data_IF_859904492115
#
_entry.id   IF_859904492115
#
_cell.length_a   1.000
_cell.length_b   1.000
_cell.length_c   1.000
_cell.angle_alpha   90.00
_cell.angle_beta   90.00
_cell.angle_gamma   90.00
#
_symmetry.space_group_name_H-M   'P 1'
#
loop_
_entity.id
_entity.type
_entity.pdbx_description
1 polymer ?
#
# COMPACT_ATOMS: atom_id res chain seq x y z
N UNK A 1 -32.00 43.48 41.17
CA UNK A 1 -32.26 43.50 39.96
C UNK A 1 -31.20 42.96 39.02
N UNK A 2 -30.71 42.12 38.96
CA UNK A 2 -29.76 41.64 38.56
C UNK A 2 -29.37 40.79 36.89
N UNK A 3 -28.98 41.77 36.63
CA UNK A 3 -28.73 42.06 34.55
C UNK A 3 -28.16 40.66 34.45
N UNK A 4 -28.94 39.46 33.39
CA UNK A 4 -28.20 37.73 33.03
C UNK A 4 -27.20 38.43 32.00
N UNK A 5 -25.65 38.45 32.06
CA UNK A 5 -24.75 38.05 31.27
C UNK A 5 -24.70 37.14 30.56
N UNK A 6 -25.04 37.13 29.60
CA UNK A 6 -24.99 35.93 28.03
C UNK A 6 -23.87 35.96 27.88
N UNK A 7 -22.90 34.72 27.47
CA UNK A 7 -21.90 34.57 27.48
C UNK A 7 -21.64 34.35 25.78
N UNK A 8 -21.07 35.73 24.69
CA UNK A 8 -20.91 34.85 23.27
C UNK A 8 -20.68 33.85 23.08
N UNK A 9 -21.43 33.41 21.78
CA UNK A 9 -20.70 31.90 21.26
C UNK A 9 -19.18 32.34 20.68
N UNK A 10 -18.69 31.11 20.36
CA UNK A 10 -17.35 31.07 19.71
C UNK A 10 -17.66 31.25 18.27
N UNK A 11 -16.93 32.36 17.59
CA UNK A 11 -16.65 32.64 16.17
C UNK A 11 -15.94 31.28 15.53
N UNK A 12 -17.64 30.72 14.85
CA UNK A 12 -16.92 29.53 14.01
C UNK A 12 -16.16 30.43 12.90
N UNK A 13 -14.95 30.30 13.22
CA UNK A 13 -13.99 30.38 11.93
C UNK A 13 -13.87 29.19 10.71
N UNK A 14 -15.12 29.99 9.49
CA UNK A 14 -14.74 28.84 8.71
C UNK A 14 -13.65 29.01 7.70
N UNK A 15 -12.67 29.12 8.59
CA UNK A 15 -11.40 28.09 7.76
C UNK A 15 -11.72 27.13 6.65
N UNK A 16 -11.79 26.79 5.93
CA UNK A 16 -11.79 25.62 4.79
C UNK A 16 -10.48 25.02 5.52
N UNK A 17 -10.60 23.90 6.05
CA UNK A 17 -9.67 23.22 6.35
C UNK A 17 -9.48 22.52 4.99
N UNK A 18 -8.67 23.26 3.83
CA UNK A 18 -8.23 22.41 2.84
C UNK A 18 -7.50 21.23 3.31
N UNK A 19 -8.42 20.46 2.65
CA UNK A 19 -7.95 19.06 2.87
C UNK A 19 -6.88 18.67 2.16
N UNK A 20 -5.54 18.94 2.63
CA UNK A 20 -4.17 18.52 1.91
C UNK A 20 -3.93 16.85 2.06
N UNK A 21 -5.30 16.07 1.63
CA UNK A 21 -5.38 14.76 1.55
C UNK A 21 -4.91 14.70 -0.03
N UNK A 22 -3.48 14.48 -0.33
CA UNK A 22 -3.45 14.39 -2.03
C UNK A 22 -4.24 13.82 -2.50
N UNK A 23 -5.14 13.71 -3.27
CA UNK A 23 -6.22 12.87 -4.60
C UNK A 23 -5.54 11.73 -4.60
N UNK A 24 -5.86 10.45 -3.70
CA UNK A 24 -4.90 9.26 -4.40
C UNK A 24 -4.51 9.09 -5.13
N UNK A 25 -5.90 8.78 -6.06
CA UNK A 25 -6.16 8.75 -7.87
C UNK A 25 -4.67 9.88 -8.70
N UNK A 26 -3.86 11.16 -7.91
CA UNK A 26 -2.92 11.67 -8.40
C UNK A 26 -2.10 11.27 -8.29
N UNK A 27 -1.51 10.49 -7.00
CA UNK A 27 -0.49 9.79 -6.36
C UNK A 27 -0.20 8.99 -7.13
N UNK A 28 -1.22 7.58 -7.89
CA UNK A 28 -0.98 6.91 -8.44
C UNK A 28 -0.67 7.05 -9.84
N UNK A 29 -1.08 8.64 -10.42
CA UNK A 29 -0.57 9.32 -11.62
C UNK A 29 0.98 9.32 -11.57
N UNK A 30 1.82 9.58 -10.52
CA UNK A 30 3.09 10.04 -9.73
C UNK A 30 3.69 8.54 -10.19
N UNK A 31 3.20 7.82 -10.03
CA UNK A 31 3.91 6.31 -9.87
C UNK A 31 4.86 5.66 -10.95
N UNK A 32 4.79 6.51 -12.32
CA UNK A 32 4.73 6.21 -13.38
C UNK A 32 6.00 5.02 -13.53
N UNK A 33 6.95 5.57 -13.11
CA UNK A 33 8.37 4.54 -12.74
C UNK A 33 9.05 4.20 -11.28
N UNK A 34 9.70 3.42 -11.49
CA UNK A 34 10.05 3.31 -10.16
C UNK A 34 11.48 4.47 -9.99
N UNK A 35 11.94 4.68 -8.75
CA UNK A 35 12.87 5.22 -8.04
C UNK A 35 13.92 4.80 -7.97
N UNK A 36 14.90 4.87 -8.16
CA UNK A 36 16.62 3.99 -7.64
C UNK A 36 16.14 4.26 -6.20
N UNK A 37 16.22 2.91 -5.58
CA UNK A 37 16.69 2.95 -4.03
C UNK A 37 17.97 1.92 -3.96
N UNK A 38 18.88 2.72 -2.94
CA UNK A 38 19.68 2.63 -2.60
C UNK A 38 19.68 1.27 -1.34
N UNK A 39 20.18 0.06 -1.27
CA UNK A 39 20.26 -0.52 0.20
C UNK A 39 20.66 0.41 1.42
N UNK A 40 19.62 0.10 1.96
CA UNK A 40 19.90 0.71 3.48
C UNK A 40 20.27 -0.27 4.66
N UNK A 41 21.37 -0.77 4.73
CA UNK A 41 22.03 -1.64 5.58
C UNK A 41 21.90 -1.73 7.02
N UNK A 42 21.20 -0.06 7.50
CA UNK A 42 20.33 0.14 9.01
C UNK A 42 19.34 0.01 9.08
N UNK A 43 18.31 -0.66 8.03
CA UNK A 43 17.03 -0.69 7.96
C UNK A 43 16.62 -1.93 7.93
N UNK A 44 15.99 -3.05 9.29
CA UNK A 44 16.09 -3.95 9.20
C UNK A 44 14.21 -4.66 8.54
N UNK A 45 13.78 -3.99 8.17
CA UNK A 45 12.65 -4.05 7.12
C UNK A 45 13.40 -4.37 5.61
N UNK A 46 14.71 -3.34 4.82
CA UNK A 46 14.98 -2.98 3.97
C UNK A 46 15.85 -4.70 3.57
N UNK A 47 15.05 -5.36 2.31
CA UNK A 47 15.63 -6.71 2.08
C UNK A 47 16.91 -6.35 0.77
N UNK A 48 18.22 -6.56 1.69
CA UNK A 48 19.35 -6.35 1.28
C UNK A 48 19.76 -7.02 -0.03
N UNK A 49 19.00 -7.85 -0.67
CA UNK A 49 19.21 -8.54 -2.05
C UNK A 49 19.48 -7.86 -3.03
N UNK A 50 18.29 -6.92 -3.44
CA UNK A 50 17.63 -6.40 -4.65
C UNK A 50 17.87 -4.63 -4.51
N UNK A 51 18.60 -3.83 -5.13
CA UNK A 51 18.76 -2.39 -5.55
C UNK A 51 17.35 -2.07 -6.52
N UNK A 52 15.90 -1.89 -6.34
CA UNK A 52 15.44 -1.37 -6.85
C UNK A 52 16.43 -0.34 -8.26
N UNK A 53 15.90 -0.74 -9.42
CA UNK A 53 16.31 0.13 -10.45
C UNK A 53 15.42 0.97 -11.23
N UNK A 54 16.41 1.99 -11.26
CA UNK A 54 15.19 3.44 -11.82
C UNK A 54 14.35 3.20 -13.30
N UNK A 55 13.50 3.32 -13.39
CA UNK A 55 13.09 3.35 -15.01
C UNK A 55 12.31 2.34 -15.37
N UNK A 56 11.58 1.57 -13.87
CA UNK A 56 10.82 0.34 -14.63
C UNK A 56 9.52 1.13 -14.14
N UNK A 57 8.27 1.02 -15.32
CA UNK A 57 7.40 0.77 -15.04
C UNK A 57 6.76 0.46 -13.95
N UNK A 58 5.94 1.44 -13.45
CA UNK A 58 4.92 0.95 -12.46
C UNK A 58 4.14 -0.30 -12.84
N UNK A 59 3.78 -0.60 -14.28
CA UNK A 59 2.54 -1.72 -14.21
C UNK A 59 3.76 -3.05 -14.46
N UNK A 60 4.72 -2.98 -15.18
CA UNK A 60 5.80 -3.85 -14.96
C UNK A 60 6.23 -4.57 -13.33
N UNK A 61 6.82 -3.34 -12.82
CA UNK A 61 6.82 -3.46 -11.02
C UNK A 61 5.83 -4.35 -10.21
N UNK A 62 4.72 -3.78 -11.17
CA UNK A 62 3.28 -4.19 -10.19
C UNK A 62 2.99 -5.66 -10.47
N UNK A 63 3.54 -6.16 -11.49
CA UNK A 63 3.38 -7.19 -12.22
C UNK A 63 4.27 -8.53 -11.97
N UNK A 64 5.27 -7.94 -11.38
CA UNK A 64 6.49 -8.48 -11.10
C UNK A 64 6.24 -8.78 -9.43
N UNK A 65 5.52 -7.82 -8.71
CA UNK A 65 4.99 -7.77 -7.54
C UNK A 65 3.77 -8.74 -7.52
N UNK A 66 3.20 -8.94 -8.12
CA UNK A 66 2.02 -9.90 -8.33
C UNK A 66 2.64 -11.31 -8.30
N UNK A 67 3.17 -11.60 -8.99
CA UNK A 67 3.93 -12.95 -9.39
C UNK A 67 4.73 -13.03 -8.09
N UNK A 68 5.22 -12.36 -7.58
CA UNK A 68 5.90 -12.69 -6.10
C UNK A 68 5.11 -13.11 -4.80
N UNK A 69 4.03 -12.09 -5.00
CA UNK A 69 3.16 -12.65 -4.02
C UNK A 69 2.24 -14.33 -4.27
N UNK A 70 1.95 -14.46 -5.42
CA UNK A 70 1.47 -15.64 -6.17
C UNK A 70 2.24 -16.63 -5.37
N UNK A 71 3.69 -17.02 -5.59
CA UNK A 71 4.68 -17.38 -5.24
C UNK A 71 4.57 -17.94 -3.65
N UNK A 72 4.40 -16.64 -3.17
CA UNK A 72 4.20 -16.80 -1.37
C UNK A 72 3.08 -17.43 -1.19
N UNK A 73 1.61 -17.37 -1.90
CA UNK A 73 0.79 -17.92 -2.18
C UNK A 73 0.56 -19.59 -1.87
N UNK A 74 1.40 -20.06 -2.74
CA UNK A 74 1.40 -21.07 -3.48
C UNK A 74 2.72 -22.18 -2.34
N UNK A 75 3.52 -21.10 -1.89
CA UNK A 75 4.37 -21.58 -1.04
C UNK A 75 3.89 -22.08 0.57
N UNK A 76 2.99 -21.04 0.64
CA UNK A 76 2.15 -20.66 1.98
C UNK A 76 0.91 -21.80 2.09
N UNK A 77 0.72 -22.29 1.07
CA UNK A 77 -0.36 -22.93 1.06
C UNK A 77 0.31 -24.76 1.40
N UNK A 78 1.41 -24.59 1.15
CA UNK A 78 2.07 -26.41 1.06
C UNK A 78 2.59 -26.33 2.15
N UNK A 79 2.95 -25.04 3.02
CA UNK A 79 3.50 -25.27 4.42
C UNK A 79 2.52 -25.34 5.44
N UNK A 80 1.37 -24.63 5.36
CA UNK A 80 0.41 -24.56 6.03
C UNK A 80 -0.54 -26.01 6.53
N UNK A 81 -0.24 -27.05 5.53
CA UNK A 81 -0.48 -28.52 5.23
C UNK A 81 0.53 -29.58 6.84
N UNK A 82 1.22 -28.98 7.28
CA UNK A 82 2.29 -29.47 7.92
C UNK A 82 2.47 -28.88 9.67
N UNK A 83 2.03 -27.83 9.40
CA UNK A 83 1.97 -26.96 10.92
C UNK A 83 0.97 -27.48 12.15
N UNK A 84 1.56 -27.17 13.21
CA UNK A 84 0.92 -27.31 14.41
C UNK A 84 -0.15 -26.63 14.12
N UNK A 85 -1.51 -26.79 14.91
CA UNK A 85 -2.59 -26.24 15.10
C UNK A 85 -2.28 -24.47 15.61
N UNK A 86 -1.33 -24.31 16.82
CA UNK A 86 -1.50 -23.05 16.85
C UNK A 86 -0.32 -22.01 15.77
N UNK A 87 0.82 -23.07 15.76
CA UNK A 87 1.50 -22.06 14.67
C UNK A 87 1.06 -21.41 12.86
N UNK A 88 0.05 -22.74 12.76
CA UNK A 88 -1.20 -22.76 11.83
C UNK A 88 -2.27 -21.26 11.86
N UNK A 89 -3.09 -21.45 13.07
CA UNK A 89 -3.64 -19.85 12.81
C UNK A 89 -2.93 -18.71 13.04
N UNK A 90 -1.94 -18.39 13.12
CA UNK A 90 -0.59 -16.84 12.63
C UNK A 90 -0.15 -17.63 11.90
N UNK A 91 0.19 -18.34 10.88
CA UNK A 91 0.27 -18.50 9.81
C UNK A 91 -0.94 -18.11 8.87
N UNK A 92 -2.06 -18.47 8.96
CA UNK A 92 -3.01 -18.38 7.92
C UNK A 92 -3.17 -16.88 8.28
N UNK A 93 -3.27 -16.03 9.45
CA UNK A 93 -3.13 -14.57 9.05
C UNK A 93 -2.06 -13.90 8.65
N UNK A 94 -0.74 -14.70 9.09
CA UNK A 94 0.01 -14.12 7.60
C UNK A 94 -0.19 -14.21 6.44
N UNK A 95 -0.84 -15.37 5.64
CA UNK A 95 -1.23 -15.69 4.47
C UNK A 95 -2.03 -15.16 4.04
N UNK A 96 -3.41 -14.27 4.52
CA UNK A 96 -4.38 -13.70 4.14
C UNK A 96 -3.72 -12.51 3.71
N UNK A 97 -2.49 -12.41 5.07
CA UNK A 97 -2.21 -10.87 4.47
C UNK A 97 -1.51 -10.69 2.99
N UNK A 98 -0.78 -11.86 2.74
CA UNK A 98 -0.42 -12.38 1.22
C UNK A 98 -1.27 -12.14 -0.21
N UNK A 99 -2.54 -12.79 0.33
CA UNK A 99 -3.79 -12.74 -0.34
C UNK A 99 -4.45 -11.12 -1.09
N UNK A 100 -4.40 -10.80 0.22
CA UNK A 100 -4.97 -9.29 0.14
C UNK A 100 -3.79 -8.07 -0.02
N UNK A 101 -2.95 -8.46 -0.10
CA UNK A 101 -2.03 -7.97 -1.19
C UNK A 101 -1.89 -8.00 -2.27
N UNK A 102 -1.66 -9.10 -3.00
CA UNK A 102 -2.04 -9.86 -4.42
C UNK A 102 -3.10 -9.24 -4.52
N UNK A 103 -4.38 -9.24 -4.14
CA UNK A 103 -5.73 -8.63 -4.71
C UNK A 103 -5.84 -7.54 -5.20
N UNK A 104 -5.02 -6.43 -3.93
CA UNK A 104 -4.97 -4.92 -4.30
C UNK A 104 -3.93 -4.88 -5.62
N UNK A 105 -2.52 -5.25 -5.49
CA UNK A 105 -1.77 -5.21 -6.66
C UNK A 105 -2.59 -5.85 -8.20
N UNK A 106 -3.39 -6.89 -8.04
CA UNK A 106 -4.05 -6.83 -9.45
C UNK A 106 -5.56 -6.70 -9.66
N UNK A 107 -5.47 -5.57 -8.77
CA UNK A 107 -7.05 -4.90 -9.05
C UNK A 107 -6.42 -3.68 -9.26
N UNK A 108 -5.30 -2.94 -9.18
CA UNK A 108 -4.64 -1.57 -9.71
C UNK A 108 -3.77 -1.93 -10.76
N UNK A 109 -3.56 -3.49 -11.73
CA UNK A 109 -3.57 -3.91 -12.74
C UNK A 109 -4.20 -3.59 -13.68
N UNK A 110 -5.45 -3.60 -13.28
CA UNK A 110 -6.67 -4.17 -13.79
C UNK A 110 -7.30 -3.00 -14.18
N UNK A 111 -7.28 -1.86 -13.62
CA UNK A 111 -7.33 -0.51 -13.36
C UNK A 111 -6.52 0.65 -14.76
N UNK A 112 -5.19 -0.28 -14.49
CA UNK A 112 -5.02 0.54 -15.54
C UNK A 112 -4.99 1.06 -16.89
N UNK A 113 -5.23 1.89 -17.70
CA UNK A 113 -5.46 2.00 -18.81
C UNK A 113 -4.53 1.34 -19.79
N UNK A 114 -5.28 0.94 -21.36
CA UNK A 114 -3.96 0.16 -21.69
C UNK A 114 -3.32 1.75 -22.46
N UNK A 115 -1.56 1.24 -22.12
CA UNK A 115 -1.43 2.53 -22.99
C UNK A 115 -1.50 2.34 -24.80
N UNK A 116 -1.82 3.57 -24.86
CA UNK A 116 -2.38 4.39 -25.82
C UNK A 116 -0.81 4.76 -26.50
N UNK A 117 -0.53 3.24 -27.45
CA UNK A 117 0.83 3.47 -28.17
C UNK A 117 0.66 4.35 -29.61
N UNK A 118 1.29 5.29 -29.11
CA UNK A 118 1.10 6.93 -30.49
C UNK A 118 2.48 6.70 -30.80
#
# INVERSE_FOLDING_TARGET
MVKKITPDPPSVSNEPLESKRPDAARLLDSLALTLSKTVDHSDPLCTTIFAIQSGVTAHDALSYVSKLLEVAELNGDEISLHENPVERTLFWGMLHSVEVAKAVVDALLEGSPPSLDV
#
